data_IF_906719642527
#
_entry.id   IF_906719642527
#
_cell.length_a   1.000
_cell.length_b   1.000
_cell.length_c   1.000
_cell.angle_alpha   90.00
_cell.angle_beta   90.00
_cell.angle_gamma   90.00
#
_symmetry.space_group_name_H-M   'P 1'
#
loop_
_entity.id
_entity.type
_entity.pdbx_description
1 polymer ?
#
# COMPACT_ATOMS: atom_id res chain seq x y z
N UNK A 1 14.38 -4.82 18.72
CA UNK A 1 13.62 -3.92 17.39
C UNK A 1 12.42 -4.83 16.68
N UNK A 2 12.50 -5.71 16.37
CA UNK A 2 11.34 -6.80 15.52
C UNK A 2 10.11 -6.76 16.45
N UNK A 3 10.56 -7.09 17.62
CA UNK A 3 9.37 -6.75 19.02
C UNK A 3 8.44 -5.49 18.75
N UNK A 4 9.38 -4.54 18.89
CA UNK A 4 8.80 -3.56 19.29
C UNK A 4 7.66 -2.64 17.69
N UNK A 5 8.36 -2.81 16.68
CA UNK A 5 7.54 -3.28 15.25
C UNK A 5 6.14 -4.16 15.08
N UNK A 6 6.33 -5.23 15.56
CA UNK A 6 5.23 -6.57 15.46
C UNK A 6 4.36 -5.35 17.00
N UNK A 7 4.51 -5.07 18.03
CA UNK A 7 3.16 -4.69 18.93
C UNK A 7 2.90 -3.41 18.47
N UNK A 8 4.14 -2.46 18.15
CA UNK A 8 3.77 -0.42 18.01
C UNK A 8 2.93 -0.82 16.86
N UNK A 9 3.33 -1.15 15.58
CA UNK A 9 3.76 -0.55 14.05
C UNK A 9 2.68 -1.83 13.38
N UNK A 10 2.62 -3.15 13.77
CA UNK A 10 1.88 -4.18 13.19
C UNK A 10 0.64 -4.31 13.57
N UNK A 11 -0.07 -3.58 14.55
CA UNK A 11 -1.65 -3.50 15.32
C UNK A 11 -2.55 -3.70 14.04
N UNK A 12 -2.52 -3.18 12.74
CA UNK A 12 -3.32 -3.27 11.93
C UNK A 12 -3.44 -4.39 11.62
N UNK A 13 -2.53 -5.25 11.11
CA UNK A 13 -2.75 -6.87 10.16
C UNK A 13 -2.91 -7.41 11.07
N UNK A 14 -2.86 -7.52 12.71
CA UNK A 14 -3.01 -7.87 13.59
C UNK A 14 -4.88 -8.04 14.12
N UNK A 15 -5.29 -6.99 13.86
CA UNK A 15 -6.46 -6.90 14.07
C UNK A 15 -6.92 -7.20 12.92
N UNK A 16 -6.55 -6.75 11.46
CA UNK A 16 -7.15 -7.28 10.47
C UNK A 16 -7.45 -9.02 10.88
N UNK A 17 -6.67 -9.48 11.32
CA UNK A 17 -6.30 -11.55 11.08
C UNK A 17 -7.49 -11.62 12.23
N UNK A 18 -7.57 -11.00 13.30
CA UNK A 18 -8.11 -11.68 14.73
C UNK A 18 -9.50 -11.54 13.81
N UNK A 19 -9.77 -10.55 13.10
CA UNK A 19 -11.30 -10.08 12.78
C UNK A 19 -11.95 -11.22 11.45
N UNK A 20 -11.20 -11.73 10.92
CA UNK A 20 -11.28 -13.05 10.00
C UNK A 20 -11.54 -13.99 10.86
N UNK A 21 -10.32 -14.37 12.07
CA UNK A 21 -10.40 -15.13 13.12
C UNK A 21 -11.77 -15.30 13.34
N UNK A 22 -12.70 -14.47 14.27
CA UNK A 22 -13.95 -14.21 14.89
C UNK A 22 -14.89 -14.47 13.31
N UNK A 23 -15.00 -14.51 12.37
CA UNK A 23 -16.03 -14.66 11.58
C UNK A 23 -15.97 -15.76 11.36
N UNK A 24 -14.79 -17.02 11.76
CA UNK A 24 -14.47 -18.58 11.55
C UNK A 24 -15.26 -19.16 12.62
N UNK A 25 -16.39 -19.79 12.42
CA UNK A 25 -16.58 -20.98 13.46
C UNK A 25 -15.95 -21.45 14.17
N UNK A 26 -14.86 -22.23 13.99
CA UNK A 26 -14.15 -22.79 14.57
C UNK A 26 -12.29 -22.56 14.38
N UNK A 27 -12.11 -22.04 15.22
CA UNK A 27 -10.87 -21.25 15.55
C UNK A 27 -9.91 -21.75 16.79
N UNK A 28 -8.47 -22.52 16.38
CA UNK A 28 -7.95 -23.28 17.32
C UNK A 28 -7.10 -21.77 17.82
N UNK A 29 -7.42 -21.95 19.22
CA UNK A 29 -6.57 -21.08 20.07
C UNK A 29 -5.53 -20.77 19.67
N UNK A 30 -4.63 -22.01 19.75
CA UNK A 30 -2.80 -22.03 19.46
C UNK A 30 -2.72 -21.62 18.05
N UNK A 31 -3.32 -21.22 17.07
CA UNK A 31 -3.33 -20.94 15.73
C UNK A 31 -3.02 -19.06 15.89
N UNK A 32 -4.23 -19.08 16.79
CA UNK A 32 -4.74 -17.46 16.98
C UNK A 32 -3.64 -16.38 18.03
N UNK A 33 -2.35 -17.54 19.08
CA UNK A 33 -1.36 -17.00 19.93
C UNK A 33 -0.25 -17.63 18.58
N UNK A 34 -0.47 -18.16 17.41
CA UNK A 34 0.69 -17.96 16.62
C UNK A 34 1.35 -16.96 15.64
N UNK A 35 0.34 -15.98 15.45
CA UNK A 35 0.44 -14.62 14.42
C UNK A 35 1.41 -13.66 14.88
N UNK A 36 1.36 -13.16 16.03
CA UNK A 36 2.50 -11.94 16.83
C UNK A 36 3.79 -12.75 16.71
N UNK A 37 4.04 -13.67 17.58
CA UNK A 37 4.95 -14.91 17.16
C UNK A 37 5.30 -15.26 16.06
N UNK A 38 4.89 -15.78 14.81
CA UNK A 38 5.63 -15.56 13.11
C UNK A 38 5.47 -14.33 12.86
N UNK A 39 5.22 -13.39 13.41
CA UNK A 39 5.50 -11.91 12.92
C UNK A 39 7.20 -11.59 13.58
N UNK A 40 6.85 -11.45 14.84
CA UNK A 40 8.33 -11.27 15.66
C UNK A 40 9.29 -12.26 14.59
N UNK A 41 8.82 -13.59 14.59
CA UNK A 41 10.08 -13.82 13.86
C UNK A 41 10.13 -13.95 12.63
N UNK A 42 9.10 -13.59 11.75
CA UNK A 42 9.33 -12.87 10.28
C UNK A 42 10.14 -11.75 9.78
N UNK A 43 9.66 -10.49 11.12
CA UNK A 43 10.61 -9.21 10.99
C UNK A 43 11.85 -9.39 11.28
N UNK A 44 12.01 -10.28 12.70
CA UNK A 44 13.42 -10.37 12.94
C UNK A 44 14.24 -11.13 12.06
N UNK A 45 13.91 -11.92 11.61
CA UNK A 45 14.74 -12.51 9.83
C UNK A 45 14.88 -11.47 8.74
N UNK A 46 14.21 -10.59 8.45
CA UNK A 46 14.29 -9.98 7.51
C UNK A 46 14.71 -8.47 7.71
N UNK A 47 14.74 -8.02 9.03
CA UNK A 47 15.75 -6.98 9.44
C UNK A 47 17.06 -7.11 10.09
N UNK A 48 17.74 -8.25 10.50
CA UNK A 48 18.83 -8.86 11.18
C UNK A 48 20.20 -8.12 10.10
N UNK A 49 19.50 -8.55 8.84
CA UNK A 49 20.73 -8.19 7.94
C UNK A 49 21.29 -6.65 8.25
N UNK A 50 20.16 -6.15 8.62
CA UNK A 50 20.87 -4.33 8.35
C UNK A 50 21.08 -4.19 10.01
N UNK A 51 21.15 -4.94 10.63
CA UNK A 51 21.75 -4.76 12.27
C UNK A 51 23.49 -4.43 11.98
N UNK A 52 23.96 -3.82 10.72
CA UNK A 52 25.19 -3.29 10.65
C UNK A 52 25.46 -2.01 11.98
N UNK A 53 27.12 -1.93 12.47
CA UNK A 53 27.18 -1.34 14.01
C UNK A 53 26.84 0.36 13.47
N UNK A 54 27.32 1.08 12.25
CA UNK A 54 27.03 2.23 11.73
C UNK A 54 25.53 2.50 11.74
N UNK A 55 24.72 1.37 10.91
CA UNK A 55 23.68 1.95 9.89
C UNK A 55 22.56 1.37 11.08
N UNK A 56 22.68 0.40 12.24
CA UNK A 56 21.58 0.32 12.52
C UNK A 56 20.42 1.01 13.25
N UNK A 57 21.06 2.20 13.72
CA UNK A 57 20.56 3.44 14.91
C UNK A 57 19.62 4.24 13.73
N UNK A 58 19.92 5.09 12.52
CA UNK A 58 19.63 5.59 11.69
C UNK A 58 18.69 4.96 10.66
N UNK A 59 19.31 4.11 10.30
CA UNK A 59 18.10 2.91 9.69
C UNK A 59 16.79 2.73 10.53
N UNK A 60 17.26 2.09 11.30
CA UNK A 60 16.03 1.83 12.80
C UNK A 60 14.91 3.54 13.06
N UNK A 61 15.81 4.24 13.14
CA UNK A 61 14.91 5.43 13.46
C UNK A 61 14.51 5.65 12.39
N UNK A 62 14.63 5.84 10.92
CA UNK A 62 14.01 6.23 9.78
C UNK A 62 12.85 4.93 9.43
N UNK A 63 12.88 4.16 9.98
CA UNK A 63 11.83 3.01 9.38
C UNK A 63 10.80 3.24 10.53
N UNK A 64 11.08 2.90 11.97
CA UNK A 64 10.13 3.77 13.18
C UNK A 64 9.34 5.00 12.60
N UNK A 65 10.09 6.05 11.85
CA UNK A 65 9.10 7.18 11.63
C UNK A 65 8.37 7.00 10.47
N UNK A 66 8.33 6.42 9.30
CA UNK A 66 8.11 5.90 8.41
C UNK A 66 6.69 4.77 8.46
N UNK A 67 7.23 3.69 8.95
CA UNK A 67 6.52 2.57 9.59
C UNK A 67 4.92 3.26 10.48
N UNK A 68 5.18 3.87 11.78
CA UNK A 68 3.95 4.71 12.40
C UNK A 68 3.36 5.96 11.25
N UNK A 69 3.68 6.54 9.99
CA UNK A 69 2.99 6.78 9.24
C UNK A 69 2.28 5.88 8.36
N UNK A 70 2.54 4.97 8.41
CA UNK A 70 2.28 4.16 7.17
C UNK A 70 1.24 3.25 8.48
N UNK A 71 0.74 2.81 9.22
CA UNK A 71 0.39 2.05 10.47
C UNK A 71 -0.49 2.80 11.16
N UNK A 72 -0.89 4.19 10.87
CA UNK A 72 -1.77 5.11 10.92
C UNK A 72 -2.80 4.68 10.08
N UNK A 73 -2.15 5.22 8.79
CA UNK A 73 -2.95 4.86 7.40
C UNK A 73 -3.52 4.19 7.10
N UNK A 74 -3.38 2.82 7.81
CA UNK A 74 -3.88 1.39 7.77
C UNK A 74 -4.71 1.51 8.74
N UNK A 75 -4.90 1.76 10.42
CA UNK A 75 -5.74 1.65 10.86
C UNK A 75 -6.92 2.78 10.75
N UNK A 76 -6.75 4.08 10.44
CA UNK A 76 -7.92 4.93 10.44
C UNK A 76 -8.02 5.19 8.73
N UNK A 77 -7.67 4.83 7.82
CA UNK A 77 -7.92 5.24 6.47
C UNK A 77 -7.91 4.03 5.74
N UNK A 78 -7.31 2.67 6.30
CA UNK A 78 -7.75 1.71 5.97
C UNK A 78 -6.86 1.31 4.10
N UNK A 79 -5.79 2.30 4.24
CA UNK A 79 -4.90 1.96 3.42
C UNK A 79 -4.17 0.90 3.28
N UNK A 80 -4.04 0.89 1.95
CA UNK A 80 -2.57 -0.92 1.76
C UNK A 80 -1.83 -0.08 0.98
N UNK A 81 -0.42 -0.17 1.73
CA UNK A 81 0.69 0.07 0.78
C UNK A 81 1.19 -0.95 -0.27
N UNK A 82 0.90 -0.61 -1.33
CA UNK A 82 1.50 -1.51 -2.76
C UNK A 82 1.62 0.07 -3.70
N UNK A 83 2.74 -0.64 -4.68
CA UNK A 83 3.13 0.25 -5.81
C UNK A 83 2.02 1.79 -6.27
N UNK A 84 0.66 0.97 -6.27
CA UNK A 84 -0.16 2.32 -6.96
C UNK A 84 -0.04 3.70 -5.92
N UNK A 85 0.08 2.40 -3.91
CA UNK A 85 -0.34 3.69 -3.15
C UNK A 85 1.39 4.45 -3.58
N UNK A 86 2.38 4.00 -3.30
CA UNK A 86 3.36 4.79 -3.45
C UNK A 86 3.70 5.48 -4.26
N UNK A 87 3.17 5.36 -5.42
CA UNK A 87 3.09 5.98 -6.99
C UNK A 87 2.26 7.67 -6.69
N UNK A 88 1.06 7.27 -5.72
CA UNK A 88 -0.03 8.28 -5.11
C UNK A 88 0.99 9.20 -4.32
N UNK A 89 1.65 9.02 -3.39
CA UNK A 89 2.30 9.63 -2.71
C UNK A 89 3.67 10.14 -2.80
N UNK A 90 4.64 9.59 -4.21
CA UNK A 90 5.17 10.65 -4.87
C UNK A 90 4.41 12.00 -5.89
N UNK A 91 3.45 11.15 -6.57
CA UNK A 91 2.30 12.13 -7.39
C UNK A 91 2.13 13.68 -6.69
N UNK A 92 1.65 13.23 -5.74
CA UNK A 92 0.16 14.04 -4.76
C UNK A 92 1.20 15.20 -4.50
N UNK A 93 0.54 16.20 -4.09
CA UNK A 93 0.39 17.82 -3.64
C UNK A 93 0.03 18.08 -2.80
N UNK A 94 1.25 19.35 -2.11
CA UNK A 94 1.46 19.64 -0.77
C UNK A 94 -0.40 19.84 0.16
N UNK A 95 -1.09 20.68 -0.97
CA UNK A 95 -2.42 20.36 -0.64
C UNK A 95 -3.14 19.48 -0.21
N UNK A 96 -3.18 18.69 -0.87
CA UNK A 96 -4.02 16.96 -1.15
C UNK A 96 -3.18 16.16 0.08
N UNK A 97 -1.54 16.78 0.11
CA UNK A 97 -1.34 15.58 1.38
C UNK A 97 -1.38 16.35 2.95
N UNK A 98 -1.23 17.69 2.71
CA UNK A 98 -2.34 18.23 4.11
C UNK A 98 -3.04 18.01 4.57
N UNK A 99 -4.04 17.69 3.74
CA UNK A 99 -6.04 17.43 4.08
C UNK A 99 -5.94 16.20 4.72
N UNK A 100 -4.62 15.09 5.20
CA UNK A 100 -4.90 13.88 5.68
C UNK A 100 -3.73 14.23 7.22
N UNK A 101 -3.71 15.16 7.41
CA UNK A 101 -2.68 15.71 8.53
C UNK A 101 -3.55 16.41 9.71
N UNK A 102 -3.62 15.96 10.79
CA UNK A 102 -4.91 16.01 11.82
C UNK A 102 -3.73 15.86 13.39
N UNK A 103 -4.53 16.31 14.41
CA UNK A 103 -3.98 16.33 15.71
C UNK A 103 -3.14 14.98 16.16
N UNK A 104 -4.15 14.10 15.83
CA UNK A 104 -4.26 12.52 15.99
C UNK A 104 -2.82 11.75 15.34
N UNK A 105 -3.08 12.18 13.87
CA UNK A 105 -1.93 11.59 13.07
C UNK A 105 -0.45 12.63 13.58
N UNK A 106 -0.34 13.32 14.10
CA UNK A 106 0.92 13.97 14.48
C UNK A 106 0.71 13.38 16.17
N UNK A 107 0.16 13.07 16.70
CA UNK A 107 0.64 12.51 18.20
C UNK A 107 1.28 10.83 17.91
N UNK A 108 -0.16 10.32 16.95
CA UNK A 108 0.52 9.08 16.32
C UNK A 108 1.92 8.66 16.07
N UNK A 109 2.34 9.28 15.23
CA UNK A 109 3.84 9.86 14.82
C UNK A 109 4.44 10.16 15.73
N UNK A 110 4.40 11.12 16.69
CA UNK A 110 4.89 11.25 17.88
C UNK A 110 5.39 9.95 19.23
N UNK A 111 4.43 9.66 19.02
CA UNK A 111 4.55 8.51 20.40
C UNK A 111 4.57 6.93 19.63
N UNK A 112 4.11 6.66 18.41
CA UNK A 112 4.83 5.16 17.93
C UNK A 112 6.17 5.70 17.06
N UNK A 113 6.19 6.61 16.13
CA UNK A 113 7.31 7.23 15.52
C UNK A 113 8.76 6.96 16.29
N UNK A 114 8.81 9.05 16.54
CA UNK A 114 9.76 8.98 17.06
C UNK A 114 10.18 9.18 18.10
N UNK A 115 9.29 8.88 18.92
CA UNK A 115 9.82 8.17 20.76
C UNK A 115 10.52 6.79 20.87
N UNK A 116 10.32 5.87 19.74
CA UNK A 116 11.06 5.28 19.83
C UNK A 116 12.15 5.02 18.92
N UNK A 117 12.56 5.76 17.68
CA UNK A 117 13.18 5.94 16.91
C UNK A 117 14.49 6.42 18.14
N UNK A 118 14.12 8.11 18.75
CA UNK A 118 14.99 8.71 19.90
C UNK A 118 15.60 7.55 20.63
N UNK A 119 14.62 6.90 21.45
CA UNK A 119 15.04 5.84 22.61
C UNK A 119 16.25 4.94 21.89
N UNK A 120 16.04 4.61 21.08
CA UNK A 120 17.67 3.57 20.26
C UNK A 120 19.00 4.47 19.98
N UNK A 121 18.24 5.76 20.26
CA UNK A 121 19.72 6.39 20.20
C UNK A 121 20.51 6.45 21.39
N UNK A 122 20.07 6.13 22.84
CA UNK A 122 20.05 6.28 24.21
C UNK A 122 20.72 5.09 24.51
N UNK A 123 19.74 3.70 23.46
CA UNK A 123 20.24 1.96 23.94
C UNK A 123 22.15 2.42 23.79
N UNK A 124 22.91 1.79 23.91
CA UNK A 124 24.20 1.15 24.42
C UNK A 124 24.47 0.18 23.59
N UNK A 125 24.66 -0.05 22.18
CA UNK A 125 24.78 -1.42 21.69
C UNK A 125 26.20 -2.03 21.96
N UNK A 126 26.21 -3.18 22.82
CA UNK A 126 27.12 -3.44 22.60
C UNK A 126 27.72 -4.54 21.36
N UNK A 127 28.81 -4.90 20.87
CA UNK A 127 29.58 -5.19 19.71
C UNK A 127 30.28 -6.45 19.67
N UNK A 128 30.15 -7.76 19.49
CA UNK A 128 31.04 -8.50 19.37
C UNK A 128 32.39 -8.02 19.20
N UNK A 129 33.67 -8.21 20.08
CA UNK A 129 35.18 -8.27 19.87
C UNK A 129 35.45 -8.60 18.58
N UNK A 130 35.25 -9.68 17.83
CA UNK A 130 35.09 -10.13 16.32
C UNK A 130 34.06 -10.35 15.49
N UNK A 131 34.52 -9.83 14.05
CA UNK A 131 33.25 -9.17 13.17
C UNK A 131 32.57 -10.98 12.93
N UNK A 132 33.25 -11.89 12.72
CA UNK A 132 32.79 -13.33 12.15
C UNK A 132 32.06 -13.60 13.83
N UNK A 133 32.39 -13.45 14.87
CA UNK A 133 31.22 -13.82 15.78
C UNK A 133 29.76 -12.83 16.03
N UNK A 134 30.19 -11.61 15.69
CA UNK A 134 28.54 -11.05 15.49
C UNK A 134 28.18 -11.19 13.79
N UNK A 135 28.81 -11.83 12.83
CA UNK A 135 28.07 -12.55 11.54
C UNK A 135 27.27 -14.17 12.18
N UNK A 136 28.31 -14.78 12.80
CA UNK A 136 27.78 -16.04 13.52
C UNK A 136 26.13 -15.64 14.26
N UNK A 137 26.32 -14.76 15.50
CA UNK A 137 25.24 -14.37 16.06
C UNK A 137 24.22 -13.98 15.08
N UNK A 138 24.41 -13.45 14.07
CA UNK A 138 23.22 -12.92 13.02
C UNK A 138 22.85 -14.20 12.40
N UNK A 139 23.38 -14.99 11.95
CA UNK A 139 22.84 -15.95 11.43
C UNK A 139 22.39 -17.18 12.29
N UNK A 140 23.10 -17.08 13.63
CA UNK A 140 21.86 -18.02 14.58
C UNK A 140 20.60 -17.28 14.85
N UNK A 141 20.97 -16.35 14.86
CA UNK A 141 19.17 -15.64 15.35
C UNK A 141 18.41 -15.69 14.41
N UNK A 142 18.58 -15.34 12.82
CA UNK A 142 17.75 -15.81 11.56
C UNK A 142 17.55 -16.86 11.36
N UNK A 143 18.27 -18.10 11.76
CA UNK A 143 18.24 -19.36 12.15
C UNK A 143 17.09 -20.28 12.91
N UNK A 144 17.47 -19.42 14.01
CA UNK A 144 16.35 -19.57 15.15
C UNK A 144 14.80 -19.01 15.06
N UNK A 145 14.85 -17.99 14.06
CA UNK A 145 13.42 -17.27 13.18
C UNK A 145 12.82 -18.00 12.66
N UNK A 146 13.86 -18.45 11.53
CA UNK A 146 13.43 -19.61 10.82
C UNK A 146 12.76 -21.02 11.33
N UNK A 147 13.44 -21.35 12.25
CA UNK A 147 12.86 -22.68 13.37
C UNK A 147 11.56 -22.37 13.65
N UNK A 148 11.29 -21.13 14.17
CA UNK A 148 9.98 -20.83 14.91
C UNK A 148 9.20 -20.45 13.91
N UNK A 149 9.09 -20.22 12.64
CA UNK A 149 8.18 -19.80 11.82
C UNK A 149 8.14 -21.25 11.00
N UNK A 150 9.10 -21.99 10.62
CA UNK A 150 8.78 -23.59 9.85
C UNK A 150 7.96 -24.55 10.96
N UNK A 151 8.23 -24.30 11.89
CA UNK A 151 7.55 -24.96 13.13
C UNK A 151 6.49 -24.89 13.85
N UNK A 152 5.86 -23.23 13.88
CA UNK A 152 4.33 -23.26 13.51
C UNK A 152 3.77 -22.98 12.31
N UNK A 153 4.08 -23.38 11.33
CA UNK A 153 3.99 -23.63 9.75
C UNK A 153 3.45 -24.71 9.44
N UNK A 154 4.34 -25.88 10.52
CA UNK A 154 3.95 -27.47 10.49
C UNK A 154 2.68 -27.94 11.26
N UNK A 155 2.85 -26.74 12.48
CA UNK A 155 1.60 -27.43 13.28
C UNK A 155 0.24 -26.70 12.17
N UNK A 156 0.10 -25.56 11.93
CA UNK A 156 -0.84 -24.71 11.45
C UNK A 156 -1.24 -24.48 9.98
N UNK A 157 -0.59 -25.80 9.27
CA UNK A 157 -0.08 -25.35 7.24
C UNK A 157 -1.93 -24.41 7.07
N UNK A 158 -2.63 -25.74 7.25
CA UNK A 158 -4.20 -25.79 6.26
C UNK A 158 -4.47 -24.37 7.01
N UNK A 159 -4.36 -24.08 7.97
CA UNK A 159 -5.10 -22.81 8.65
C UNK A 159 -4.66 -21.27 8.11
N UNK A 160 -3.17 -21.53 8.18
CA UNK A 160 -2.47 -20.64 7.40
C UNK A 160 -2.68 -20.55 5.64
N UNK A 161 -2.65 -21.29 5.34
CA UNK A 161 -2.76 -21.50 3.75
C UNK A 161 -4.23 -20.89 3.29
N UNK A 162 -5.36 -21.35 4.07
CA UNK A 162 -6.89 -21.11 3.41
C UNK A 162 -6.71 -19.68 3.70
N UNK A 163 -6.67 -18.93 5.37
CA UNK A 163 -6.54 -17.51 5.65
C UNK A 163 -5.41 -16.68 4.29
N UNK A 164 -4.29 -16.94 3.98
CA UNK A 164 -3.36 -15.95 3.41
C UNK A 164 -4.02 -16.47 1.78
N UNK A 165 -4.09 -17.49 1.07
CA UNK A 165 -5.19 -17.18 -0.11
C UNK A 165 -6.39 -16.85 -0.26
N UNK A 166 -7.22 -16.47 0.87
CA UNK A 166 -8.53 -15.72 0.73
C UNK A 166 -8.40 -14.33 1.04
N UNK A 167 -7.19 -14.12 1.51
CA UNK A 167 -7.03 -12.79 2.11
C UNK A 167 -5.50 -12.47 1.60
N UNK A 168 -5.17 -12.24 0.46
CA UNK A 168 -3.97 -11.79 -0.23
C UNK A 168 -3.64 -10.72 0.33
N UNK A 169 -4.70 -9.74 0.45
CA UNK A 169 -4.24 -8.54 0.98
C UNK A 169 -3.08 -8.54 2.50
N UNK A 170 -3.40 -9.25 3.26
CA UNK A 170 -2.68 -9.25 4.55
C UNK A 170 -1.18 -9.35 3.80
N UNK A 171 -0.53 -9.86 3.01
CA UNK A 171 0.73 -9.43 3.12
C UNK A 171 1.40 -8.48 2.50
N UNK A 172 0.33 -7.72 2.62
CA UNK A 172 0.63 -5.89 2.24
C UNK A 172 0.30 -4.86 3.19
N UNK A 173 0.18 -5.52 4.03
CA UNK A 173 -0.33 -4.91 5.44
C UNK A 173 1.21 -5.53 6.68
N UNK A 174 2.26 -5.75 6.21
CA UNK A 174 3.41 -5.91 7.51
C UNK A 174 4.26 -4.74 7.17
N UNK A 175 4.28 -4.28 8.55
CA UNK A 175 5.11 -3.35 8.19
C UNK A 175 6.22 -3.17 9.04
N UNK A 176 7.39 -3.06 8.64
CA UNK A 176 8.01 -1.76 7.34
C UNK A 176 8.06 -2.29 6.00
N UNK A 177 7.89 -4.07 6.02
CA UNK A 177 8.44 -4.37 4.82
C UNK A 177 7.49 -4.14 3.23
N UNK A 178 5.89 -4.15 3.83
CA UNK A 178 5.26 -3.49 2.32
C UNK A 178 5.57 -2.54 1.73
N UNK A 179 5.63 -1.31 2.26
CA UNK A 179 6.20 -0.02 1.99
C UNK A 179 7.77 -0.06 1.12
N UNK A 180 8.68 -0.67 2.17
CA UNK A 180 9.79 -0.59 1.52
C UNK A 180 9.77 -1.47 0.32
N UNK A 181 9.29 -2.56 0.36
CA UNK A 181 8.98 -3.56 -1.01
C UNK A 181 8.29 -2.82 -2.18
N UNK A 182 7.15 -2.07 -1.38
CA UNK A 182 6.74 -1.34 -2.80
C UNK A 182 7.18 -0.55 -3.35
N UNK A 183 7.87 0.25 -2.66
CA UNK A 183 8.94 1.56 -2.82
C UNK A 183 9.95 0.78 -3.79
N UNK A 184 10.62 -0.12 -3.19
CA UNK A 184 11.78 -0.42 -4.52
C UNK A 184 10.97 -0.71 -5.43
N UNK A 185 10.16 -1.20 -5.62
CA UNK A 185 9.80 -2.12 -6.79
C UNK A 185 9.16 -1.09 -7.65
N UNK A 186 8.33 -0.12 -7.04
CA UNK A 186 7.99 1.32 -8.16
C UNK A 186 9.28 1.92 -8.45
N UNK A 187 10.79 2.15 -8.07
CA UNK A 187 11.74 2.80 -8.49
C UNK A 187 12.37 1.84 -9.49
N UNK A 188 12.35 0.70 -8.97
CA UNK A 188 12.94 -0.39 -10.08
C UNK A 188 11.94 -0.14 -11.50
N UNK A 189 10.47 -0.14 -11.41
CA UNK A 189 9.58 -0.29 -12.86
C UNK A 189 10.12 1.18 -13.64
N UNK A 190 10.52 2.09 -12.71
CA UNK A 190 10.21 3.68 -13.10
C UNK A 190 11.46 3.93 -13.53
N UNK A 191 12.54 3.64 -12.79
CA UNK A 191 13.96 4.51 -13.56
C UNK A 191 14.88 3.40 -13.77
N UNK A 192 14.43 2.32 -13.24
CA UNK A 192 15.99 1.31 -13.62
C UNK A 192 15.86 0.50 -14.85
N UNK A 193 14.42 0.39 -15.00
CA UNK A 193 14.12 -0.23 -16.62
C UNK A 193 14.70 0.30 -17.58
N UNK A 194 14.65 -0.31 -18.55
CA UNK A 194 15.36 -0.14 -19.79
C UNK A 194 13.85 1.24 -20.61
N UNK A 195 14.00 2.25 -20.61
CA UNK A 195 13.28 3.13 -21.39
C UNK A 195 12.97 2.37 -22.61
N UNK A 196 11.16 2.33 -22.61
CA UNK A 196 10.49 2.22 -23.66
C UNK A 196 10.83 3.19 -24.82
N UNK A 197 10.83 2.67 -26.25
CA UNK A 197 11.03 4.33 -27.10
C UNK A 197 9.19 5.16 -27.24
N UNK A 198 8.87 5.89 -27.71
CA UNK A 198 8.12 6.20 -27.84
C UNK A 198 7.51 6.10 -29.07
N UNK A 199 5.84 5.57 -29.07
CA UNK A 199 5.23 5.09 -30.11
C UNK A 199 4.58 6.23 -30.40
N UNK A 200 4.46 6.71 -31.82
CA UNK A 200 3.15 7.73 -32.30
C UNK A 200 1.87 6.57 -32.55
N UNK A 201 0.66 6.85 -31.79
CA UNK A 201 -0.28 6.03 -32.64
C UNK A 201 -1.44 7.26 -32.75
N UNK A 202 -1.86 6.50 -34.00
CA UNK A 202 -3.17 7.43 -34.57
C UNK A 202 -2.38 8.60 -35.72
N UNK A 203 -1.61 8.03 -36.53
CA UNK A 203 -0.89 8.81 -37.60
C UNK A 203 -1.40 8.67 -38.58
N UNK A 204 -2.49 7.74 -38.62
CA UNK A 204 -3.73 7.64 -40.18
C UNK A 204 -4.55 8.45 -39.85
N UNK A 205 -5.58 9.71 -38.47
CA UNK A 205 -6.60 10.34 -38.57
C UNK A 205 -6.19 10.99 -39.12
N UNK A 206 -7.82 11.19 -39.61
CA UNK A 206 -7.96 12.37 -40.78
C UNK A 206 -9.27 13.28 -40.14
N UNK A 207 -9.33 14.83 -40.62
CA UNK A 207 -10.51 15.59 -40.38
C UNK A 207 -11.35 15.53 -41.12
N UNK A 208 -12.68 14.64 -40.92
CA UNK A 208 -13.96 15.20 -41.62
C UNK A 208 -14.53 16.61 -41.71
N UNK A 209 -14.67 17.07 -42.67
CA UNK A 209 -14.93 18.10 -42.92
C UNK A 209 -16.34 19.03 -43.89
N UNK A 210 -17.30 17.65 -43.64
CA UNK A 210 -18.42 17.48 -44.24
C UNK A 210 -19.71 18.09 -43.38
N UNK A 211 -19.05 18.74 -42.51
CA UNK A 211 -20.33 19.33 -41.19
C UNK A 211 -20.64 20.66 -41.90
N UNK A 212 -21.37 21.12 -41.97
CA UNK A 212 -21.98 22.44 -41.97
C UNK A 212 -21.43 23.31 -40.81
N UNK A 213 -21.84 22.90 -39.68
CA UNK A 213 -21.28 23.49 -38.31
C UNK A 213 -20.06 22.82 -37.71
N UNK A 214 -18.96 23.63 -37.29
CA UNK A 214 -18.17 23.11 -35.75
C UNK A 214 -18.96 22.25 -35.18
N UNK A 215 -17.92 20.56 -34.42
CA UNK A 215 -18.49 20.30 -33.27
C UNK A 215 -17.77 20.62 -31.96
N UNK A 216 -18.11 21.03 -31.25
CA UNK A 216 -17.52 21.09 -29.95
C UNK A 216 -17.97 20.33 -28.87
N UNK A 217 -17.00 19.65 -28.58
CA UNK A 217 -17.22 18.90 -27.57
C UNK A 217 -16.70 19.34 -25.69
N UNK A 218 -17.04 18.91 -25.31
CA UNK A 218 -16.80 19.11 -23.38
C UNK A 218 -16.34 17.87 -22.79
N UNK A 219 -15.23 17.66 -22.31
CA UNK A 219 -15.31 16.46 -21.64
C UNK A 219 -14.79 16.57 -19.80
N UNK A 220 -15.64 16.54 -19.06
CA UNK A 220 -15.15 17.02 -17.79
C UNK A 220 -14.62 15.39 -17.27
N UNK A 221 -13.45 15.59 -16.39
CA UNK A 221 -12.71 14.34 -15.82
C UNK A 221 -13.11 14.74 -14.31
N UNK A 222 -14.32 14.19 -13.73
CA UNK A 222 -14.38 14.16 -12.59
C UNK A 222 -13.70 13.37 -11.61
N UNK A 223 -13.89 13.50 -10.36
CA UNK A 223 -12.37 13.28 -9.09
C UNK A 223 -13.63 12.86 -7.75
N UNK A 224 -13.14 11.67 -7.40
CA UNK A 224 -13.67 10.74 -6.41
C UNK A 224 -15.20 10.41 -5.99
N UNK A 225 -16.30 11.06 -7.31
CA UNK A 225 -17.36 10.61 -7.66
C UNK A 225 -17.59 9.33 -7.68
N UNK A 226 -18.51 9.50 -7.20
CA UNK A 226 -19.13 7.51 -6.91
C UNK A 226 -20.75 7.58 -7.48
N UNK A 227 -20.87 6.33 -8.35
CA UNK A 227 -22.79 6.63 -9.17
C UNK A 227 -23.71 5.75 -7.92
N UNK A 228 -23.36 5.06 -6.87
CA UNK A 228 -23.91 4.38 -5.84
C UNK A 228 -24.62 6.02 -4.92
N UNK A 229 -24.07 7.43 -5.03
CA UNK A 229 -24.63 8.83 -4.51
C UNK A 229 -25.36 9.99 -5.72
N UNK A 230 -25.39 9.51 -6.79
CA UNK A 230 -26.08 9.47 -7.94
C UNK A 230 -27.57 9.52 -7.01
N UNK A 231 -28.66 10.91 -7.72
CA UNK A 231 -29.80 10.75 -7.31
C UNK A 231 -30.37 10.23 -8.87
N UNK A 232 -29.74 10.64 -9.76
CA UNK A 232 -30.32 10.04 -11.31
C UNK A 232 -30.01 8.87 -11.64
N UNK A 233 -29.07 7.87 -10.52
CA UNK A 233 -29.05 7.11 -10.72
C UNK A 233 -29.48 5.82 -9.56
N UNK A 234 -30.53 6.49 -9.03
CA UNK A 234 -31.44 5.87 -7.65
C UNK A 234 -31.22 6.46 -6.22
N UNK A 235 -30.24 7.51 -5.62
CA UNK A 235 -29.77 7.41 -4.72
C UNK A 235 -30.99 8.31 -4.01
N UNK A 236 -30.79 8.03 -3.40
CA UNK A 236 -32.19 8.70 -2.24
C UNK A 236 -32.65 10.35 -1.63
N UNK A 237 -31.13 11.05 -1.88
CA UNK A 237 -31.19 11.80 -1.69
C UNK A 237 -30.95 12.84 -3.02
N UNK A 238 -31.50 14.27 -3.25
CA UNK A 238 -31.53 14.94 -4.31
C UNK A 238 -29.85 15.49 -4.22
N UNK A 239 -29.19 14.79 -5.04
CA UNK A 239 -27.57 15.17 -5.34
C UNK A 239 -27.35 15.79 -6.67
N UNK A 240 -28.33 15.76 -7.96
CA UNK A 240 -28.05 16.17 -9.34
C UNK A 240 -28.92 17.42 -9.41
N UNK A 241 -29.36 18.31 -8.48
CA UNK A 241 -30.56 18.86 -8.62
C UNK A 241 -30.67 19.76 -9.60
N UNK A 242 -29.55 20.01 -10.24
CA UNK A 242 -29.54 21.31 -11.47
C UNK A 242 -29.17 20.58 -13.03
N UNK A 243 -27.91 19.08 -12.85
CA UNK A 243 -28.46 18.76 -14.00
C UNK A 243 -29.66 17.45 -14.65
N UNK A 244 -30.42 16.94 -13.33
CA UNK A 244 -31.54 16.50 -13.48
C UNK A 244 -32.76 17.13 -14.23
N UNK A 245 -32.78 18.30 -14.11
CA UNK A 245 -33.07 19.53 -14.67
C UNK A 245 -33.39 19.65 -16.55
N UNK A 246 -32.25 19.21 -16.36
CA UNK A 246 -32.03 19.63 -18.10
C UNK A 246 -32.45 18.23 -19.58
N UNK A 247 -33.59 19.20 -20.10
CA UNK A 247 -33.90 17.66 -20.89
C UNK A 247 -32.36 17.01 -21.77
N UNK A 248 -32.43 15.87 -22.29
CA UNK A 248 -31.66 15.35 -22.97
C UNK A 248 -30.01 14.96 -22.20
N UNK A 249 -30.22 15.06 -20.65
CA UNK A 249 -29.16 14.04 -19.87
C UNK A 249 -29.21 12.40 -19.84
N UNK A 250 -28.80 12.30 -20.35
CA UNK A 250 -28.61 10.35 -20.19
C UNK A 250 -27.38 10.02 -18.64
N UNK A 251 -28.12 9.21 -17.92
CA UNK A 251 -27.31 9.03 -17.39
C UNK A 251 -27.15 7.49 -17.07
N UNK A 252 -26.03 7.17 -16.83
CA UNK A 252 -25.14 5.69 -16.74
C UNK A 252 -24.83 5.07 -16.04
N UNK A 253 -26.10 3.99 -15.63
CA UNK A 253 -25.98 3.35 -13.75
C UNK A 253 -24.96 2.11 -13.56
N UNK A 254 -24.54 1.53 -15.03
CA UNK A 254 -23.47 0.80 -14.62
C UNK A 254 -21.92 1.04 -15.44
N UNK A 255 -21.49 1.90 -14.96
CA UNK A 255 -19.97 2.35 -15.16
C UNK A 255 -18.94 2.31 -13.94
N UNK A 256 -17.70 1.16 -14.95
CA UNK A 256 -16.97 1.15 -13.72
C UNK A 256 -15.54 1.77 -14.10
N UNK A 257 -14.92 2.30 -13.06
CA UNK A 257 -13.47 2.96 -13.07
C UNK A 257 -12.65 2.01 -13.74
N UNK A 258 -11.38 2.26 -14.45
CA UNK A 258 -10.06 1.18 -14.74
C UNK A 258 -9.66 0.97 -13.66
N UNK A 259 -8.90 1.89 -12.87
CA UNK A 259 -8.68 1.81 -11.30
C UNK A 259 -9.27 2.55 -10.01
N UNK A 260 -8.63 2.39 -9.09
CA UNK A 260 -9.46 3.33 -7.42
C UNK A 260 -8.60 4.23 -7.75
N UNK A 261 -7.57 5.11 -8.56
CA UNK A 261 -6.56 6.18 -8.25
C UNK A 261 -6.85 7.57 -8.96
N UNK A 262 -6.16 8.44 -9.10
CA UNK A 262 -6.26 9.50 -10.26
C UNK A 262 -4.80 9.17 -11.16
N UNK A 263 -4.04 8.82 -10.64
CA UNK A 263 -2.55 8.16 -10.55
C UNK A 263 -2.57 7.00 -12.04
N UNK A 264 -3.75 6.05 -11.76
CA UNK A 264 -4.09 5.27 -12.48
C UNK A 264 -5.13 5.32 -13.46
N UNK A 265 -6.35 6.06 -12.91
CA UNK A 265 -7.52 5.53 -13.72
C UNK A 265 -7.36 6.97 -15.31
N UNK A 266 -6.66 7.90 -14.71
CA UNK A 266 -6.30 9.18 -15.88
C UNK A 266 -5.53 8.74 -16.77
N UNK A 267 -4.57 8.07 -16.51
CA UNK A 267 -3.69 8.06 -17.84
C UNK A 267 -4.77 6.08 -18.61
N UNK A 268 -4.96 5.67 -17.74
CA UNK A 268 -5.15 4.46 -18.45
C UNK A 268 -6.81 4.91 -19.22
N UNK A 269 -7.98 6.25 -19.06
CA UNK A 269 -9.12 6.24 -19.70
C UNK A 269 -8.65 6.95 -20.94
N UNK A 270 -7.06 7.84 -20.80
CA UNK A 270 -7.09 8.22 -22.48
C UNK A 270 -5.94 7.76 -22.82
N UNK A 271 -5.53 6.35 -22.58
CA UNK A 271 -4.42 5.27 -23.59
C UNK A 271 -5.88 4.47 -24.04
N UNK A 272 -5.11 4.02 -25.43
CA UNK A 272 -5.99 2.78 -26.27
C UNK A 272 -5.92 1.73 -25.48
N UNK A 273 -5.12 1.71 -24.55
CA UNK A 273 -5.48 -0.26 -23.84
C UNK A 273 -6.80 -0.15 -23.16
N UNK A 274 -6.83 -1.49 -23.08
CA UNK A 274 -8.29 -1.54 -22.15
C UNK A 274 -7.84 -1.74 -20.72
N UNK A 275 -8.75 -2.07 -19.59
CA UNK A 275 -8.17 -2.05 -18.17
C UNK A 275 -7.31 -3.13 -17.60
N UNK A 276 -7.84 -4.48 -18.40
CA UNK A 276 -7.01 -5.71 -18.65
C UNK A 276 -5.64 -5.66 -18.70
N UNK A 277 -5.32 -4.82 -19.61
CA UNK A 277 -3.92 -4.98 -20.51
C UNK A 277 -3.10 -3.43 -20.04
N UNK A 278 -4.11 -2.21 -19.35
CA UNK A 278 -3.55 -1.30 -19.02
C UNK A 278 -1.54 -1.79 -18.58
N UNK A 279 -0.84 -1.06 -18.89
CA UNK A 279 0.08 -0.60 -18.33
C UNK A 279 1.05 0.72 -18.60
N UNK A 280 0.94 1.30 -17.47
CA UNK A 280 1.30 2.54 -16.99
C UNK A 280 2.51 3.03 -17.56
N UNK A 281 3.71 1.88 -17.66
CA UNK A 281 5.06 2.04 -18.34
C UNK A 281 4.55 2.65 -19.69
N UNK A 282 4.50 1.84 -20.80
CA UNK A 282 4.02 1.49 -21.77
C UNK A 282 3.14 2.77 -22.56
N UNK A 283 1.70 3.38 -21.74
CA UNK A 283 0.84 3.87 -21.84
C UNK A 283 1.46 5.87 -21.59
N UNK A 284 2.57 5.87 -21.74
CA UNK A 284 3.71 7.23 -20.66
C UNK A 284 4.71 7.24 -22.32
N UNK A 285 4.61 6.20 -22.86
CA UNK A 285 5.88 6.33 -23.80
C UNK A 285 5.23 5.60 -25.58
N UNK A 286 3.76 6.30 -25.48
CA UNK A 286 2.78 5.89 -26.58
C UNK A 286 1.57 7.27 -26.49
#
# INVERSE_FOLDING_TARGET
>A
MAFLFTALQNWPIIVHFYNILTSLEHVKLGFALSIPIVLVAALNFVLMPFSIRYFVKPFFAFLFITGAMASYAMLKYRVIFDRDMVQNVLETNSGEAGSYLNVSSLLWVLMIGVLPAVLIFFIKIEYPSRWYKGLLARAASMLASLAVVGGVLALYYLDYASVGRNNMTLNKEVVPANYVYATARYVYKRYLQAPLPFEQVGTDAVRNTDAEKPTLMFLVVGETARGQNFSMNGYHKETNPFTSRHEGIISFNDVRTCGTATAVSVPCMFSHMVRKEFDGNKARNS
#
